data_IF_269988462500
#
_entry.id   IF_269988462500
#
_cell.length_a   1.000
_cell.length_b   1.000
_cell.length_c   1.000
_cell.angle_alpha   90.00
_cell.angle_beta   90.00
_cell.angle_gamma   90.00
#
_symmetry.space_group_name_H-M   'P 1'
#
loop_
_entity.id
_entity.type
_entity.pdbx_description
1 polymer ?
#
# COMPACT_ATOMS: atom_id res chain seq x y z
N UNK A 1 -60.59 34.97 -55.22
CA UNK A 1 -59.54 35.40 -54.38
C UNK A 1 -58.72 35.09 -53.06
N UNK A 2 -57.45 34.45 -53.26
CA UNK A 2 -56.52 34.67 -53.30
C UNK A 2 -56.00 33.76 -51.93
N UNK A 3 -55.17 32.20 -52.05
CA UNK A 3 -53.90 32.23 -52.54
C UNK A 3 -53.04 32.19 -51.19
N UNK A 4 -52.60 31.04 -50.82
CA UNK A 4 -51.00 31.01 -50.20
C UNK A 4 -51.49 30.83 -48.51
N UNK A 5 -50.82 30.17 -48.13
CA UNK A 5 -49.31 28.94 -48.38
C UNK A 5 -49.22 28.43 -47.05
N UNK A 6 -48.47 26.75 -46.74
CA UNK A 6 -47.40 26.50 -45.83
C UNK A 6 -47.47 26.50 -44.88
N UNK A 7 -47.14 25.20 -43.91
CA UNK A 7 -46.54 24.65 -43.57
C UNK A 7 -45.78 25.55 -42.06
N UNK A 8 -46.10 24.97 -40.66
CA UNK A 8 -44.39 24.10 -40.36
C UNK A 8 -45.00 23.10 -39.45
N UNK A 9 -44.34 21.75 -39.42
CA UNK A 9 -44.53 20.89 -38.87
C UNK A 9 -43.21 20.85 -37.56
N UNK A 10 -43.88 20.46 -36.42
CA UNK A 10 -42.95 20.37 -35.22
C UNK A 10 -43.43 19.29 -34.16
N UNK A 11 -43.48 18.18 -34.55
CA UNK A 11 -43.52 16.81 -33.20
C UNK A 11 -42.96 17.60 -31.91
N UNK A 12 -43.52 17.41 -31.05
CA UNK A 12 -43.49 17.70 -29.67
C UNK A 12 -42.85 16.31 -28.90
N UNK A 13 -41.43 16.28 -28.81
CA UNK A 13 -40.94 14.64 -28.79
C UNK A 13 -41.38 15.16 -27.23
N UNK A 14 -42.31 13.80 -26.39
CA UNK A 14 -41.73 13.73 -24.94
C UNK A 14 -40.56 13.63 -24.66
N UNK A 15 -40.21 14.42 -23.08
CA UNK A 15 -39.14 14.80 -22.86
C UNK A 15 -38.49 13.25 -22.21
N UNK A 16 -37.47 12.72 -22.17
CA UNK A 16 -36.78 11.80 -21.78
C UNK A 16 -36.57 11.91 -20.59
N UNK A 17 -36.53 11.00 -19.26
CA UNK A 17 -35.59 11.84 -18.04
C UNK A 17 -34.49 11.38 -18.04
N UNK A 18 -33.72 12.04 -16.86
CA UNK A 18 -32.51 12.38 -17.40
C UNK A 18 -31.53 11.52 -16.80
N UNK A 19 -30.34 10.75 -17.28
CA UNK A 19 -29.49 9.82 -16.58
C UNK A 19 -28.54 10.45 -15.86
N UNK A 20 -28.93 9.16 -14.21
CA UNK A 20 -28.26 9.72 -13.20
C UNK A 20 -26.75 8.92 -13.65
N UNK A 21 -25.59 9.81 -13.91
CA UNK A 21 -24.38 9.59 -13.97
C UNK A 21 -23.88 8.12 -12.88
N UNK A 22 -24.09 7.22 -13.02
CA UNK A 22 -23.12 6.15 -12.62
C UNK A 22 -21.89 6.41 -12.16
N UNK A 23 -21.55 6.82 -11.39
CA UNK A 23 -19.93 6.41 -10.54
C UNK A 23 -19.41 5.15 -10.86
N UNK A 24 -18.87 5.07 -11.74
CA UNK A 24 -18.01 3.02 -11.91
C UNK A 24 -17.96 2.90 -10.28
N UNK A 25 -18.14 1.89 -10.42
CA UNK A 25 -17.77 0.95 -8.92
C UNK A 25 -16.65 1.02 -8.86
N UNK A 26 -15.48 1.82 -7.71
CA UNK A 26 -14.17 1.05 -7.43
C UNK A 26 -14.14 0.33 -7.11
N UNK A 27 -13.53 -1.07 -8.04
CA UNK A 27 -13.25 -2.54 -7.76
C UNK A 27 -12.34 -2.38 -6.62
N UNK A 28 -12.81 -2.87 -5.95
CA UNK A 28 -11.63 -3.03 -4.46
C UNK A 28 -10.43 -4.04 -4.97
N UNK A 29 -9.23 -2.79 -4.95
CA UNK A 29 -7.81 -3.94 -5.49
C UNK A 29 -7.49 -4.42 -4.05
N UNK A 30 -7.32 -6.18 -4.37
CA UNK A 30 -7.04 -7.16 -3.16
C UNK A 30 -5.77 -6.22 -2.76
N UNK A 31 -5.69 -6.94 -1.42
CA UNK A 31 -4.27 -6.81 -0.59
C UNK A 31 -3.51 -7.19 -1.13
N UNK A 32 -1.81 -7.02 -1.15
CA UNK A 32 -0.93 -7.64 -1.35
C UNK A 32 0.17 -7.23 -0.02
N UNK A 33 1.10 -8.50 -0.30
CA UNK A 33 2.27 -8.02 0.33
C UNK A 33 3.70 -7.40 0.01
N UNK A 34 4.08 -6.90 0.80
CA UNK A 34 5.05 -5.88 0.53
C UNK A 34 6.34 -6.42 1.06
N UNK A 35 7.56 -6.25 0.60
CA UNK A 35 8.61 -6.80 1.38
C UNK A 35 9.31 -5.20 1.49
N UNK A 36 9.49 -4.70 2.89
CA UNK A 36 9.86 -3.57 2.65
C UNK A 36 11.34 -3.38 3.60
N UNK A 37 12.63 -2.71 3.89
CA UNK A 37 13.45 -2.42 4.50
C UNK A 37 13.36 -0.77 5.23
N UNK A 38 13.39 -0.96 6.40
CA UNK A 38 12.99 0.30 6.93
C UNK A 38 14.46 0.55 8.11
N UNK A 39 15.00 1.52 7.85
CA UNK A 39 16.04 1.84 8.81
C UNK A 39 15.27 3.08 9.55
N UNK A 40 15.95 2.13 10.88
CA UNK A 40 15.74 3.17 12.12
C UNK A 40 16.72 3.83 13.06
N UNK A 41 16.66 5.06 13.38
CA UNK A 41 17.47 5.82 14.19
C UNK A 41 17.12 4.74 15.99
N UNK A 42 17.95 5.40 16.66
CA UNK A 42 17.69 5.03 18.14
C UNK A 42 16.86 6.38 18.90
N UNK A 43 16.25 5.81 19.38
CA UNK A 43 14.64 6.52 20.24
C UNK A 43 14.18 5.75 21.51
N UNK A 44 14.32 7.06 22.27
CA UNK A 44 14.32 6.45 23.88
C UNK A 44 12.54 5.54 23.65
N UNK A 45 12.89 4.00 24.32
CA UNK A 45 11.85 3.11 24.17
C UNK A 45 11.73 2.16 23.05
N UNK A 46 12.58 2.16 21.93
CA UNK A 46 12.43 1.83 20.82
C UNK A 46 12.49 -0.03 20.33
N UNK A 47 13.45 -0.33 22.09
CA UNK A 47 13.71 -1.86 22.45
C UNK A 47 14.84 -2.25 21.62
N UNK A 48 16.09 -1.73 21.01
CA UNK A 48 17.12 -1.71 20.33
C UNK A 48 17.84 -2.09 21.44
N UNK A 49 18.76 -3.11 21.41
CA UNK A 49 19.65 -3.01 21.70
C UNK A 49 20.37 -1.62 22.32
N UNK A 50 20.95 -1.79 24.07
CA UNK A 50 22.08 -1.27 24.09
C UNK A 50 22.78 0.15 23.69
N UNK A 51 24.06 -0.94 22.79
CA UNK A 51 24.73 -0.06 21.98
C UNK A 51 24.32 0.03 20.75
N UNK A 52 23.15 0.08 20.03
CA UNK A 52 22.41 -0.03 18.64
C UNK A 52 22.38 1.88 18.54
N UNK A 53 23.11 2.58 17.53
CA UNK A 53 22.52 3.83 17.15
C UNK A 53 21.24 3.90 16.38
N UNK A 54 20.86 2.47 15.69
CA UNK A 54 19.64 2.55 14.86
C UNK A 54 20.00 0.77 14.35
N UNK A 55 18.53 0.29 13.68
CA UNK A 55 18.12 -0.89 12.84
C UNK A 55 17.81 -0.67 11.38
N UNK A 56 18.30 -1.73 10.69
CA UNK A 56 17.08 -2.11 9.35
C UNK A 56 16.61 -2.93 9.67
N UNK A 57 15.52 -2.80 9.40
CA UNK A 57 14.25 -3.86 9.80
C UNK A 57 13.72 -4.01 8.36
N UNK A 58 13.65 -5.80 8.14
CA UNK A 58 13.18 -6.73 7.15
C UNK A 58 11.79 -6.71 7.43
N UNK A 59 10.68 -6.03 6.63
CA UNK A 59 9.01 -6.33 7.34
C UNK A 59 8.51 -6.49 6.12
N UNK A 60 7.38 -7.42 6.19
CA UNK A 60 6.57 -7.62 5.84
C UNK A 60 5.56 -6.90 5.98
N UNK A 61 4.51 -5.73 4.89
CA UNK A 61 3.25 -5.07 5.23
C UNK A 61 2.49 -5.46 3.91
N UNK A 62 1.27 -5.86 4.65
CA UNK A 62 0.22 -6.04 3.70
C UNK A 62 -0.21 -4.50 3.28
N UNK A 63 -1.16 -4.46 2.23
CA UNK A 63 -1.23 -3.05 1.05
C UNK A 63 -1.99 -3.08 0.15
N UNK A 64 -2.71 -2.30 0.00
CA UNK A 64 -3.40 -2.34 -1.74
C UNK A 64 -2.36 -1.62 -3.08
N UNK A 65 -1.63 -0.85 -2.49
CA UNK A 65 -0.16 -0.13 -3.19
C UNK A 65 0.77 0.10 -2.18
N UNK A 66 1.84 -0.11 -2.99
CA UNK A 66 3.27 -0.05 -1.63
C UNK A 66 3.44 1.44 -1.27
N UNK A 67 2.68 2.29 -2.01
CA UNK A 67 2.84 3.60 -0.91
C UNK A 67 1.85 3.23 0.15
N UNK A 68 0.69 2.68 0.09
CA UNK A 68 0.21 2.67 1.50
C UNK A 68 0.67 2.02 2.69
N UNK A 69 1.87 0.87 2.08
CA UNK A 69 2.01 -0.41 3.06
C UNK A 69 3.37 0.49 3.31
N UNK A 70 3.74 1.25 2.66
CA UNK A 70 4.79 2.19 3.57
C UNK A 70 4.34 3.18 4.67
N UNK A 71 3.01 3.95 4.03
CA UNK A 71 2.39 4.79 4.51
C UNK A 71 2.29 3.98 5.96
N UNK A 72 1.41 2.78 6.24
CA UNK A 72 1.32 2.17 7.67
C UNK A 72 2.18 1.57 8.33
N UNK A 73 3.09 0.96 7.49
CA UNK A 73 4.41 0.94 8.39
C UNK A 73 4.82 1.59 9.08
N UNK A 74 5.39 3.27 8.87
CA UNK A 74 5.85 3.92 9.02
C UNK A 74 4.88 4.32 10.54
N UNK A 75 3.69 4.91 10.28
CA UNK A 75 2.66 5.02 11.11
C UNK A 75 2.62 4.04 12.37
N UNK A 76 2.29 2.58 12.09
CA UNK A 76 2.58 1.27 13.41
C UNK A 76 4.33 1.47 14.02
N UNK A 77 5.34 1.89 13.29
CA UNK A 77 6.58 1.99 13.84
C UNK A 77 6.54 2.96 14.70
N UNK A 78 6.45 4.34 14.50
CA UNK A 78 5.92 5.21 15.57
C UNK A 78 5.42 4.91 16.88
N UNK A 79 4.01 4.41 16.63
CA UNK A 79 3.38 3.90 17.58
C UNK A 79 4.01 2.88 18.48
N UNK A 80 4.91 2.84 17.86
CA UNK A 80 6.24 1.86 18.45
C UNK A 80 7.30 2.07 19.06
N UNK A 81 7.07 3.54 19.31
CA UNK A 81 8.45 4.33 19.76
C UNK A 81 9.54 4.32 19.07
N UNK A 82 9.53 3.47 17.63
CA UNK A 82 10.63 3.71 16.55
C UNK A 82 10.65 4.92 15.92
N UNK A 83 11.85 5.37 15.44
CA UNK A 83 12.18 6.15 14.82
C UNK A 83 12.83 6.22 13.28
N UNK A 84 11.75 5.71 12.34
CA UNK A 84 11.78 5.70 11.05
C UNK A 84 12.54 6.43 9.99
N UNK A 85 13.79 6.44 9.47
CA UNK A 85 14.60 7.18 8.93
C UNK A 85 14.51 7.10 7.30
N UNK A 86 14.65 5.96 6.67
CA UNK A 86 14.47 5.14 5.45
C UNK A 86 13.41 4.41 5.42
N UNK A 87 12.59 4.34 4.07
CA UNK A 87 11.86 3.18 3.97
C UNK A 87 12.50 2.90 2.45
N UNK A 88 12.87 1.67 2.66
CA UNK A 88 12.92 1.12 0.70
C UNK A 88 11.85 -0.51 0.25
N UNK A 89 11.67 -0.60 -0.49
CA UNK A 89 10.52 -1.44 -1.08
C UNK A 89 11.35 -2.04 -2.20
N UNK A 90 10.95 -3.27 -1.61
CA UNK A 90 11.22 -4.33 -2.92
C UNK A 90 10.38 -5.37 -3.77
N UNK A 91 9.28 -4.77 -4.01
CA UNK A 91 8.54 -5.10 -4.19
C UNK A 91 7.07 -6.46 -3.82
N UNK A 92 6.85 -6.45 -4.60
CA UNK A 92 5.76 -7.74 -3.88
C UNK A 92 6.27 -9.06 -3.79
N UNK A 93 5.24 -10.34 -3.19
CA UNK A 93 5.39 -11.31 -3.01
C UNK A 93 5.57 -12.14 -4.91
N UNK A 94 4.58 -12.06 -5.49
CA UNK A 94 4.89 -12.12 -6.62
C UNK A 94 5.69 -11.43 -7.39
N UNK A 95 6.32 -10.75 -7.14
CA UNK A 95 7.54 -9.93 -7.70
C UNK A 95 8.53 -10.44 -6.96
N UNK A 96 8.98 -11.25 -6.03
CA UNK A 96 9.80 -12.12 -5.81
C UNK A 96 10.08 -13.11 -6.51
N UNK A 97 8.61 -14.02 -6.24
CA UNK A 97 8.57 -15.32 -7.11
C UNK A 97 9.21 -15.02 -7.90
N UNK A 98 8.81 -14.34 -9.10
CA UNK A 98 9.19 -13.69 -10.77
C UNK A 98 10.94 -14.07 -10.56
N UNK A 99 11.07 -12.90 -10.11
CA UNK A 99 12.52 -12.51 -10.69
C UNK A 99 13.47 -12.27 -9.16
N UNK A 100 13.10 -12.69 -7.88
CA UNK A 100 14.04 -12.59 -6.71
C UNK A 100 14.69 -13.79 -6.52
N UNK A 101 15.46 -14.07 -4.99
CA UNK A 101 15.61 -14.77 -4.86
C UNK A 101 14.39 -15.71 -4.23
N UNK A 102 14.88 -17.02 -4.15
CA UNK A 102 13.77 -18.21 -3.40
C UNK A 102 13.24 -17.64 -2.06
N UNK A 103 12.09 -17.57 -1.74
CA UNK A 103 11.46 -17.05 -0.40
C UNK A 103 11.23 -18.43 -0.20
N UNK A 104 11.31 -18.65 1.45
CA UNK A 104 11.56 -19.75 2.30
C UNK A 104 10.38 -19.92 2.91
N UNK A 105 9.91 -21.27 2.88
CA UNK A 105 8.51 -21.68 3.82
C UNK A 105 8.47 -20.68 5.20
N UNK A 106 9.76 -20.11 5.63
CA UNK A 106 9.14 -19.12 6.88
C UNK A 106 8.76 -18.12 6.76
N UNK A 107 9.58 -17.40 5.45
CA UNK A 107 9.21 -16.04 4.88
C UNK A 107 7.46 -15.87 4.44
N UNK A 108 7.70 -17.34 3.66
CA UNK A 108 6.25 -17.08 2.91
C UNK A 108 5.48 -17.06 4.09
N UNK A 109 5.23 -17.94 5.26
CA UNK A 109 4.31 -18.00 6.59
C UNK A 109 3.90 -16.69 7.27
N UNK A 110 5.11 -16.13 7.26
CA UNK A 110 5.24 -14.42 7.90
C UNK A 110 4.85 -13.65 6.94
N UNK A 111 4.87 -13.79 5.60
CA UNK A 111 3.96 -13.02 4.67
C UNK A 111 2.14 -12.95 4.57
N UNK A 112 2.13 -14.57 4.53
CA UNK A 112 0.81 -15.02 4.90
C UNK A 112 0.27 -14.26 5.76
N UNK A 113 0.90 -14.36 7.04
CA UNK A 113 0.40 -13.66 8.29
C UNK A 113 -0.22 -12.03 8.46
N UNK A 114 0.87 -11.53 7.57
CA UNK A 114 1.20 -9.88 7.57
C UNK A 114 -0.09 -9.76 6.56
N UNK A 115 -0.45 -10.61 5.45
CA UNK A 115 -1.83 -10.41 4.28
C UNK A 115 -3.24 -10.65 5.27
N UNK A 116 -2.79 -11.86 6.17
CA UNK A 116 -4.17 -12.88 7.04
C UNK A 116 -4.77 -11.43 7.99
N UNK A 117 -4.03 -10.81 8.56
CA UNK A 117 -4.22 -9.65 9.45
C UNK A 117 -4.05 -8.12 9.02
N UNK A 118 -3.79 -8.22 8.33
CA UNK A 118 -3.41 -6.70 7.57
C UNK A 118 -2.48 -6.03 8.64
N UNK A 119 -1.55 -7.07 8.87
CA UNK A 119 -0.33 -6.05 9.64
C UNK A 119 1.07 -5.97 8.85
N UNK A 120 1.74 -5.70 9.90
CA UNK A 120 3.22 -5.34 9.72
C UNK A 120 4.14 -6.22 10.45
N UNK A 121 5.04 -7.25 9.54
CA UNK A 121 5.66 -7.91 10.75
C UNK A 121 6.70 -7.71 10.19
N UNK A 122 7.74 -7.84 11.35
CA UNK A 122 9.09 -7.53 11.06
C UNK A 122 9.74 -8.97 11.37
N UNK A 123 10.41 -9.22 10.32
CA UNK A 123 10.86 -10.30 9.57
C UNK A 123 11.87 -10.65 10.26
N UNK A 124 13.14 -9.44 10.11
CA UNK A 124 14.55 -9.50 10.62
C UNK A 124 14.52 -8.36 11.49
N UNK A 125 15.25 -7.99 12.57
CA UNK A 125 16.46 -6.81 12.93
C UNK A 125 17.66 -7.05 12.86
N UNK A 126 18.50 -6.01 12.41
CA UNK A 126 19.75 -6.08 12.15
C UNK A 126 20.30 -4.74 12.58
N UNK A 127 20.59 -4.55 13.94
CA UNK A 127 20.92 -3.36 14.75
C UNK A 127 22.04 -2.86 14.16
N UNK A 128 22.21 -1.35 14.04
CA UNK A 128 23.93 -0.32 13.51
C UNK A 128 24.64 -0.46 14.87
N UNK A 129 25.51 -1.33 14.96
CA UNK A 129 27.16 -1.07 16.42
C UNK A 129 27.48 -0.04 15.59
N UNK A 130 28.39 0.33 16.36
CA UNK A 130 29.06 1.68 16.06
C UNK A 130 30.62 0.99 15.60
N UNK A 131 30.81 -0.07 15.29
CA UNK A 131 31.97 -0.83 14.73
C UNK A 131 31.80 -1.07 13.58
N UNK A 132 30.93 -0.73 12.60
CA UNK A 132 30.36 -1.43 11.27
C UNK A 132 29.94 -0.33 10.60
N UNK A 133 31.08 0.81 10.55
CA UNK A 133 30.87 2.02 9.43
C UNK A 133 31.48 1.89 8.96
#
# INVERSE_FOLDING_TARGET
MTMDAQADSKAAQPKEPEMSEERPEKTKRPQQVYTLVVEVGRHDGDGLPDNATGAALLCYASGVDEAEAVRETVAILKQADMAPLDVTGYGTLEDRLRDGPEVSDEEHELMERALAENSVVVAQVTPFTGDNA
#
